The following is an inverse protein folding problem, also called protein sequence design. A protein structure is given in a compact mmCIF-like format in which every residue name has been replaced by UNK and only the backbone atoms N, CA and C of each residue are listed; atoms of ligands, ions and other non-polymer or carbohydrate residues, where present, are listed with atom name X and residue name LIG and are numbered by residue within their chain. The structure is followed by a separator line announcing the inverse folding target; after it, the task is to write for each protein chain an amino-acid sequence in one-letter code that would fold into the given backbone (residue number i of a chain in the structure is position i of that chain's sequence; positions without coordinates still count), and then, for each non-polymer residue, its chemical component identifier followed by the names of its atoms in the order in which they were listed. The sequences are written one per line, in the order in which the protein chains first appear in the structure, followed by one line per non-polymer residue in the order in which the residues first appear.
data_IF_316380387390
#
_entry.id   IF_316380387390
#
_cell.length_a   1.000
_cell.length_b   1.000
_cell.length_c   1.000
_cell.angle_alpha   90.00
_cell.angle_beta   90.00
_cell.angle_gamma   90.00
#
_symmetry.space_group_name_H-M   'P 1'
#
loop_
_entity.id
_entity.type
_entity.pdbx_description
1 polymer ?
#
# COMPACT_ATOMS: atom_id res chain seq x y z
N UNK A 1 -23.01 -10.71 2.12
CA UNK A 1 -22.28 -10.13 1.43
C UNK A 1 -21.47 -9.05 2.06
N UNK A 2 -20.52 -9.21 1.78
CA UNK A 2 -20.14 -7.69 3.27
C UNK A 2 -19.39 -7.27 1.59
N UNK A 3 -19.43 -5.71 1.74
CA UNK A 3 -18.92 -4.70 0.85
C UNK A 3 -18.68 -3.76 1.14
N UNK A 4 -17.58 -3.03 0.88
CA UNK A 4 -16.98 -1.75 0.97
C UNK A 4 -17.58 -0.38 1.10
N UNK A 5 -18.35 0.11 2.08
CA UNK A 5 -19.02 1.47 2.17
C UNK A 5 -18.45 2.49 1.81
N UNK A 6 -16.99 2.91 1.25
CA UNK A 6 -16.13 4.11 1.13
C UNK A 6 -15.79 3.99 -0.10
N UNK A 7 -16.18 3.19 -1.31
CA UNK A 7 -15.91 3.27 -2.53
C UNK A 7 -15.75 4.62 -3.14
N UNK A 8 -16.93 5.10 -2.09
CA UNK A 8 -16.62 7.04 -3.22
C UNK A 8 -15.59 8.04 -2.35
N UNK A 9 -15.07 7.54 -1.84
CA UNK A 9 -13.48 7.76 -1.27
C UNK A 9 -12.60 8.17 -2.50
N UNK A 10 -12.40 6.33 -2.85
CA UNK A 10 -11.21 6.25 -3.79
C UNK A 10 -11.24 7.95 -4.85
N UNK A 11 -9.91 7.88 -5.30
CA UNK A 11 -9.65 9.15 -6.20
C UNK A 11 -8.75 8.48 -7.08
N UNK A 12 -8.25 8.37 -6.79
CA UNK A 12 -7.23 7.29 -7.82
C UNK A 12 -7.50 5.75 -8.35
N UNK A 13 -7.33 6.35 -9.73
CA UNK A 13 -7.49 5.37 -10.58
C UNK A 13 -6.55 4.81 -11.30
N UNK A 14 -5.81 5.46 -11.11
CA UNK A 14 -4.81 5.15 -12.36
C UNK A 14 -3.74 5.22 -11.57
N UNK A 15 -2.78 4.08 -11.55
CA UNK A 15 -1.50 3.98 -10.28
C UNK A 15 -0.47 4.76 -10.86
N UNK A 16 0.82 5.27 -10.01
CA UNK A 16 1.32 5.79 -10.40
C UNK A 16 2.51 4.85 -11.37
N UNK A 17 3.50 4.89 -12.50
CA UNK A 17 4.33 4.67 -13.09
C UNK A 17 5.80 3.81 -11.99
N UNK A 18 6.06 4.50 -10.98
CA UNK A 18 6.87 3.92 -10.66
C UNK A 18 6.74 4.88 -8.83
N UNK A 19 7.23 4.55 -8.03
CA UNK A 19 7.67 4.83 -6.29
C UNK A 19 8.92 4.31 -5.87
N UNK A 20 9.41 5.33 -4.67
CA UNK A 20 10.61 5.35 -3.91
C UNK A 20 10.67 4.39 -2.87
N UNK A 21 9.38 3.71 -2.54
CA UNK A 21 9.26 3.02 -1.24
C UNK A 21 8.05 3.95 -0.25
N UNK A 22 8.45 2.86 0.79
CA UNK A 22 7.39 3.53 2.03
C UNK A 22 7.98 4.61 2.02
N UNK A 23 6.82 5.91 2.30
CA UNK A 23 7.17 7.43 2.20
C UNK A 23 7.91 7.96 4.09
N UNK A 24 6.87 6.57 4.99
CA UNK A 24 7.18 7.07 6.35
C UNK A 24 9.28 6.40 6.66
N UNK A 25 8.69 5.17 5.73
CA UNK A 25 10.16 4.64 6.03
C UNK A 25 11.43 4.98 5.59
N UNK A 26 11.07 5.92 4.34
CA UNK A 26 12.00 6.58 3.56
C UNK A 26 12.65 7.85 4.64
N UNK A 27 11.40 8.12 5.07
CA UNK A 27 12.25 9.51 5.82
C UNK A 27 12.74 9.30 7.49
N UNK A 28 12.40 8.16 8.13
CA UNK A 28 12.93 7.52 9.12
C UNK A 28 14.04 6.32 8.98
N UNK A 29 14.30 5.90 8.23
CA UNK A 29 15.53 4.86 8.06
C UNK A 29 14.86 3.22 7.65
N UNK A 30 13.40 3.17 8.36
CA UNK A 30 13.07 2.00 8.21
C UNK A 30 13.23 1.14 6.99
N UNK A 31 12.59 -0.04 6.97
CA UNK A 31 12.37 -1.47 6.25
C UNK A 31 10.83 -1.19 6.39
N UNK A 32 11.05 -1.88 4.66
CA UNK A 32 9.39 -2.35 4.53
C UNK A 32 9.61 -3.31 3.56
N UNK A 33 7.81 -4.34 4.29
CA UNK A 33 8.12 -5.80 3.44
C UNK A 33 7.43 -5.58 2.05
N UNK A 34 6.39 -4.91 2.70
CA UNK A 34 5.58 -4.62 0.35
C UNK A 34 5.02 -3.48 1.04
N UNK A 35 4.29 -2.59 -0.40
CA UNK A 35 3.98 -1.28 -0.40
C UNK A 35 2.55 -1.23 -0.77
N UNK A 36 2.19 -0.54 -0.05
CA UNK A 36 0.27 -0.04 -0.26
C UNK A 36 0.56 1.42 -1.03
N UNK A 37 -1.01 1.34 -1.67
CA UNK A 37 -1.03 3.38 -1.75
C UNK A 37 -2.26 2.96 -1.45
N UNK A 38 -2.66 4.96 -0.98
CA UNK A 38 -3.80 5.03 -0.46
C UNK A 38 -4.71 5.26 -1.76
N UNK A 39 -5.56 5.08 -1.84
CA UNK A 39 -6.19 5.37 -3.05
C UNK A 39 -7.10 6.64 -3.38
N UNK A 40 -7.24 7.54 -1.87
CA UNK A 40 -7.65 8.72 -1.85
C UNK A 40 -7.01 9.87 -2.56
N UNK A 41 -5.08 9.71 -1.53
CA UNK A 41 -4.50 10.53 -1.81
C UNK A 41 -3.30 10.52 -2.15
N UNK A 42 -3.15 8.96 -2.52
CA UNK A 42 -1.37 8.21 -3.26
C UNK A 42 -0.63 8.10 -2.31
N UNK A 43 -0.55 8.47 -1.12
CA UNK A 43 0.29 8.09 0.01
C UNK A 43 0.80 6.20 -0.43
N UNK A 44 2.03 6.35 -0.46
CA UNK A 44 2.55 5.32 -0.14
C UNK A 44 2.85 4.38 0.97
N UNK A 45 2.57 3.74 1.96
CA UNK A 45 3.09 2.93 2.89
C UNK A 45 3.35 1.37 3.24
N UNK A 46 3.72 0.80 4.05
CA UNK A 46 3.97 -0.22 3.75
C UNK A 46 3.07 -0.84 4.55
N UNK A 47 3.22 -2.54 4.50
CA UNK A 47 2.10 -3.16 4.61
C UNK A 47 2.23 -3.80 6.37
N UNK A 48 1.37 -4.35 6.30
CA UNK A 48 1.04 -4.77 8.29
C UNK A 48 1.80 -5.68 8.59
N UNK A 49 3.26 -6.60 7.62
CA UNK A 49 3.67 -7.32 7.66
C UNK A 49 5.12 -6.66 7.82
N UNK A 50 5.32 -4.90 7.92
CA UNK A 50 6.23 -4.70 7.97
C UNK A 50 6.23 -4.09 9.19
N UNK A 51 7.49 -3.51 9.86
CA UNK A 51 7.59 -3.06 11.64
C UNK A 51 6.99 -2.18 11.69
N UNK A 52 6.97 -0.98 10.78
CA UNK A 52 6.06 0.43 10.20
C UNK A 52 4.67 0.46 10.61
N UNK A 53 4.22 -0.75 9.53
CA UNK A 53 2.57 -0.39 9.23
C UNK A 53 2.11 0.58 9.20
N UNK A 54 2.72 1.40 8.31
CA UNK A 54 2.46 2.85 7.93
C UNK A 54 0.96 2.69 6.63
N UNK A 55 0.84 2.33 6.33
CA UNK A 55 0.28 1.88 5.12
C UNK A 55 -1.39 2.14 6.45
N UNK A 56 -1.19 1.52 7.66
CA UNK A 56 -2.58 1.25 8.26
C UNK A 56 -2.29 2.48 9.11
N UNK A 57 -1.60 2.99 9.52
CA UNK A 57 -1.22 4.22 10.22
C UNK A 57 -1.69 5.69 9.32
N UNK A 58 -1.71 5.32 8.02
CA UNK A 58 -2.23 6.87 7.02
C UNK A 58 -3.97 6.63 7.42
N UNK A 59 -4.01 5.56 7.38
CA UNK A 59 -5.54 5.28 7.34
C UNK A 59 -6.45 5.98 8.28
N UNK A 60 -5.66 5.40 9.48
CA UNK A 60 -6.49 5.97 10.79
C UNK A 60 -5.81 7.46 11.23
N UNK A 61 -4.68 7.92 10.45
CA UNK A 61 -5.00 9.73 10.78
C UNK A 61 -5.46 10.35 10.09
N UNK A 62 -5.52 10.14 8.65
CA UNK A 62 -6.60 10.55 7.59
C UNK A 62 -7.57 10.31 7.55
N UNK A 63 -8.23 9.28 7.82
CA UNK A 63 -9.82 8.86 7.61
C UNK A 63 -9.63 8.51 6.02
N UNK A 64 -8.91 7.93 5.68
CA UNK A 64 -8.47 7.39 3.83
C UNK A 64 -8.73 6.18 4.15
N UNK A 65 -9.50 4.97 3.86
CA UNK A 65 -9.89 3.93 4.08
C UNK A 65 -9.27 3.04 3.59
N UNK A 66 -9.45 3.41 2.40
CA UNK A 66 -8.81 2.31 1.23
C UNK A 66 -7.60 2.11 1.19
N UNK A 67 -6.87 1.22 0.82
CA UNK A 67 -5.60 1.04 -0.17
C UNK A 67 -5.84 0.15 -0.75
N UNK A 68 -4.62 0.08 -1.97
CA UNK A 68 -4.17 -1.16 -2.82
C UNK A 68 -2.82 -1.48 -2.83
N UNK A 69 -2.49 -2.56 -3.36
CA UNK A 69 -1.41 -3.55 -3.39
C UNK A 69 -0.83 -2.85 -4.44
N UNK A 70 0.47 -2.47 -4.33
CA UNK A 70 1.76 -2.03 -5.25
C UNK A 70 2.45 -3.37 -5.83
N UNK A 71 1.99 -4.59 -5.23
CA UNK A 71 3.00 -5.09 -5.67
C UNK A 71 2.91 -6.15 -7.10
N UNK A 72 3.71 -7.16 -7.69
CA UNK A 72 3.12 -7.07 -8.72
C UNK A 72 2.18 -8.71 -8.39
N UNK A 73 1.52 -8.32 -10.00
CA UNK A 73 0.49 -9.61 -9.81
C UNK A 73 -0.62 -9.52 -8.77
N UNK A 74 -0.83 -8.47 -8.03
CA UNK A 74 -1.19 -7.98 -6.66
C UNK A 74 -2.40 -7.29 -7.65
N UNK A 75 -3.97 -6.87 -7.22
CA UNK A 75 -4.82 -6.32 -7.92
C UNK A 75 -6.32 -5.89 -6.77
N UNK A 76 -5.92 -6.67 -6.27
CA UNK A 76 -6.47 -6.12 -4.53
C UNK A 76 -6.06 -4.97 -3.51
N UNK A 77 -7.80 -4.05 -3.27
CA UNK A 77 -8.00 -3.57 -2.73
C UNK A 77 -8.45 -3.40 -1.08
N UNK A 78 -8.12 -3.06 0.19
CA UNK A 78 -8.41 -3.41 1.48
C UNK A 78 -8.78 -2.05 1.94
N UNK A 79 -10.35 -2.12 2.70
CA UNK A 79 -10.51 -1.27 3.32
C UNK A 79 -10.72 -1.48 4.94
N UNK A 80 -9.57 -1.07 5.61
CA UNK A 80 -9.37 -0.78 6.72
C UNK A 80 -10.61 -0.99 8.23
N UNK A 81 -11.30 0.71 7.51
CA UNK A 81 -12.90 -0.11 8.81
C UNK A 81 -13.46 -0.80 8.17
N UNK A 82 -14.15 -1.14 7.25
CA UNK A 82 -15.21 -2.34 6.37
C UNK A 82 -14.19 -3.64 7.24
N UNK A 83 -12.70 -3.41 6.86
CA UNK A 83 -11.94 -4.78 6.86
C UNK A 83 -12.62 -6.03 5.81
N UNK A 84 -12.71 -5.41 4.58
CA UNK A 84 -12.81 -6.39 3.52
C UNK A 84 -11.74 -6.08 2.10
N UNK A 85 -11.32 -6.88 1.84
CA UNK A 85 -10.54 -7.40 0.36
C UNK A 85 -11.36 -7.22 -1.07
N UNK A 86 -11.04 -6.10 -2.04
CA UNK A 86 -11.85 -6.52 -3.09
C UNK A 86 -10.89 -5.88 -4.29
N UNK A 87 -11.40 -6.36 -5.39
CA UNK A 87 -10.63 -5.63 -6.56
C UNK A 87 -11.90 -4.62 -7.09
N UNK A 88 -11.59 -3.08 -7.42
CA UNK A 88 -11.60 -2.14 -8.04
C UNK A 88 -11.47 -1.96 -9.15
N UNK A 89 -11.98 -2.58 -10.73
CA UNK A 89 -11.79 -2.15 -12.05
C UNK A 89 -11.49 -1.10 -12.52
N UNK A 90 -11.90 -0.28 -11.61
CA UNK A 90 -11.56 1.23 -12.57
C UNK A 90 -10.19 1.71 -12.35
N UNK A 91 -9.42 0.91 -11.26
CA UNK A 91 -8.18 0.69 -10.67
C UNK A 91 -7.00 0.29 -11.64
N UNK A 92 -5.91 1.10 -12.36
CA UNK A 92 -5.70 0.49 -12.93
C UNK A 92 -4.29 0.26 -13.18
N UNK A 93 -3.11 0.23 -13.87
CA UNK A 93 -1.80 0.31 -14.62
C UNK A 93 -0.78 -0.12 -13.59
N UNK A 94 0.65 -0.34 -14.12
CA UNK A 94 1.85 -1.41 -12.80
C UNK A 94 2.52 0.16 -12.47
N UNK A 95 2.83 -0.09 -11.39
CA UNK A 95 4.57 0.35 -11.00
C UNK A 95 5.19 -0.24 -10.66
N UNK A 96 6.02 -0.20 -10.89
CA UNK A 96 7.86 -0.16 -10.58
C UNK A 96 8.03 0.10 -9.11
N UNK A 97 8.03 -0.53 -8.66
CA UNK A 97 8.85 -0.70 -7.23
C UNK A 97 10.06 -1.41 -6.85
N UNK A 98 10.67 -0.13 -6.20
CA UNK A 98 11.80 -0.89 -5.74
C UNK A 98 12.21 -2.39 -5.04
N UNK A 99 12.90 -3.16 -4.83
CA UNK A 99 13.57 -4.23 -4.05
C UNK A 99 13.17 -3.56 -2.63
N UNK A 100 12.48 -5.16 -1.99
CA UNK A 100 12.03 -4.72 -0.50
C UNK A 100 13.31 -4.83 0.22
N UNK A 101 13.59 -3.81 1.20
CA UNK A 101 14.86 -3.23 1.92
C UNK A 101 14.43 -5.21 3.01
N UNK A 102 13.38 -5.38 3.98
CA UNK A 102 13.57 -6.56 4.93
C UNK A 102 13.11 -7.41 4.14
N UNK A 103 12.68 -7.83 3.30
CA UNK A 103 13.23 -9.11 2.27
C UNK A 103 14.43 -9.26 1.72
N UNK A 104 14.61 -8.16 1.29
CA UNK A 104 16.23 -8.76 1.17
C UNK A 104 17.37 -8.93 2.17
N UNK A 105 17.00 -8.63 3.13
CA UNK A 105 17.88 -8.61 4.86
C UNK A 105 17.20 -10.03 5.25
N UNK A 106 15.96 -10.40 5.02
CA UNK A 106 15.37 -11.63 5.25
C UNK A 106 16.05 -13.23 4.50
N UNK A 107 16.34 -12.62 3.50
CA UNK A 107 16.84 -13.66 2.70
C UNK A 107 18.56 -13.64 2.50
N UNK A 108 19.01 -13.21 3.45
CA UNK A 108 20.20 -12.85 3.51
C UNK A 108 21.09 -12.07 3.07
N UNK A 109 20.73 -11.55 2.07
CA UNK A 109 21.00 -10.64 1.08
C UNK A 109 22.56 -9.89 1.45
N UNK A 110 23.11 -9.65 2.69
CA UNK A 110 24.18 -9.06 2.83
C UNK A 110 25.23 -10.12 3.13
N UNK A 111 25.77 -10.00 2.36
CA UNK A 111 27.10 -11.13 2.19
C UNK A 111 28.33 -10.55 2.89
#
# INVERSE_FOLDING_TARGET
MTVCTHLDQVQLTELPPSVEGCEECLATGGKWLHLRICLECGYVGCCDDSPGQHARAHASQTDHPIIRSLEPHEDWSWCFVDQVAFVIPEVHGETQIPPSPLLEEMLGGSR
#
